data_IF_438235569969
#
_entry.id   IF_438235569969
#
_cell.length_a   1.000
_cell.length_b   1.000
_cell.length_c   1.000
_cell.angle_alpha   90.00
_cell.angle_beta   90.00
_cell.angle_gamma   90.00
#
_symmetry.space_group_name_H-M   'P 1'
#
loop_
_entity.id
_entity.type
_entity.pdbx_description
1 polymer ?
#
# COMPACT_ATOMS: atom_id res chain seq x y z
N UNK A 1 12.20 -35.13 -23.88
CA UNK A 1 11.88 -35.30 -22.52
C UNK A 1 10.76 -34.10 -21.79
N UNK A 2 9.73 -34.28 -21.17
CA UNK A 2 9.23 -33.24 -20.56
C UNK A 2 10.03 -32.24 -19.59
N UNK A 3 9.50 -31.00 -19.34
CA UNK A 3 10.44 -30.40 -18.52
C UNK A 3 10.30 -30.89 -17.15
N UNK A 4 11.62 -30.65 -16.29
CA UNK A 4 10.83 -31.19 -15.04
C UNK A 4 10.40 -29.95 -14.27
N UNK A 5 9.39 -30.70 -13.45
CA UNK A 5 8.46 -29.63 -12.03
C UNK A 5 9.31 -28.85 -11.50
N UNK A 6 8.72 -27.41 -11.82
CA UNK A 6 9.42 -26.32 -10.96
C UNK A 6 8.97 -26.88 -9.56
N UNK A 7 10.26 -25.93 -8.90
CA UNK A 7 10.47 -26.15 -7.52
C UNK A 7 9.25 -25.27 -6.99
N UNK A 8 9.05 -24.96 -5.30
CA UNK A 8 8.79 -24.36 -5.16
C UNK A 8 8.96 -22.62 -5.04
N UNK A 9 10.19 -22.64 -4.96
CA UNK A 9 10.73 -21.74 -4.98
C UNK A 9 10.88 -20.93 -6.30
N UNK A 10 11.03 -21.85 -7.35
CA UNK A 10 10.72 -20.84 -8.87
C UNK A 10 9.51 -20.59 -9.13
N UNK A 11 8.23 -21.34 -8.40
CA UNK A 11 6.76 -20.91 -9.09
C UNK A 11 6.92 -19.54 -8.08
N UNK A 12 7.03 -19.09 -6.98
CA UNK A 12 6.92 -18.17 -6.49
C UNK A 12 7.74 -16.75 -6.55
N UNK A 13 9.11 -17.26 -7.64
CA UNK A 13 9.87 -16.78 -8.34
C UNK A 13 9.14 -15.95 -9.52
N UNK A 14 8.38 -16.91 -10.43
CA UNK A 14 7.39 -16.48 -11.65
C UNK A 14 6.32 -15.93 -10.84
N UNK A 15 5.13 -16.14 -9.82
CA UNK A 15 4.27 -15.33 -9.45
C UNK A 15 4.75 -13.74 -9.26
N UNK A 16 5.85 -13.64 -8.25
CA UNK A 16 6.38 -12.23 -8.38
C UNK A 16 6.67 -11.63 -9.42
N UNK A 17 7.20 -11.88 -10.57
CA UNK A 17 7.59 -11.33 -11.97
C UNK A 17 6.19 -11.65 -12.56
N UNK A 18 5.26 -11.93 -12.54
CA UNK A 18 3.90 -11.77 -13.08
C UNK A 18 3.28 -10.61 -12.38
N UNK A 19 3.40 -10.67 -11.23
CA UNK A 19 2.78 -9.53 -10.38
C UNK A 19 3.16 -7.91 -10.92
N UNK A 20 4.63 -8.24 -10.66
CA UNK A 20 4.94 -7.18 -10.87
C UNK A 20 5.10 -6.45 -12.75
N UNK A 21 5.27 -7.77 -13.25
CA UNK A 21 4.93 -7.23 -14.96
C UNK A 21 3.27 -6.51 -14.83
N UNK A 22 2.41 -7.30 -14.27
CA UNK A 22 1.13 -6.77 -14.37
C UNK A 22 1.13 -5.15 -13.49
N UNK A 23 1.82 -5.19 -12.79
CA UNK A 23 1.49 -3.37 -11.98
C UNK A 23 2.00 -2.62 -12.88
N UNK A 24 3.01 -3.00 -13.92
CA UNK A 24 3.77 -1.77 -14.83
C UNK A 24 2.73 -1.85 -16.20
N UNK A 25 1.65 -3.12 -16.37
CA UNK A 25 0.53 -2.78 -17.26
C UNK A 25 0.03 -1.52 -16.68
N UNK A 26 -0.72 -1.99 -15.41
CA UNK A 26 -2.23 -1.31 -15.08
C UNK A 26 -1.36 -0.17 -14.93
N UNK A 27 -0.38 0.59 -14.43
CA UNK A 27 0.52 1.91 -13.95
C UNK A 27 0.09 2.87 -15.56
N UNK A 28 0.09 2.02 -16.68
CA UNK A 28 0.48 2.56 -17.77
C UNK A 28 -0.64 2.88 -18.77
N UNK A 29 -1.79 1.87 -18.47
CA UNK A 29 -2.57 2.06 -19.00
C UNK A 29 -4.17 1.40 -18.41
N UNK A 30 -4.31 1.34 -16.88
CA UNK A 30 -5.22 0.83 -16.16
C UNK A 30 -5.44 -0.38 -16.31
N UNK A 31 -6.66 -0.55 -15.36
CA UNK A 31 -7.05 -2.10 -15.07
C UNK A 31 -7.61 -2.34 -16.36
N UNK A 32 -8.29 -2.22 -17.41
CA UNK A 32 -9.04 -2.40 -18.31
C UNK A 32 -8.18 -2.62 -19.56
N UNK A 33 -6.30 -2.25 -19.54
CA UNK A 33 -5.16 -2.32 -19.95
C UNK A 33 -4.84 -3.63 -20.14
N UNK A 34 -4.79 -4.16 -18.70
CA UNK A 34 -4.23 -5.74 -18.24
C UNK A 34 -5.32 -6.76 -19.01
N UNK A 35 -4.35 -7.26 -20.07
CA UNK A 35 -5.07 -9.01 -20.15
C UNK A 35 -3.80 -9.83 -19.98
N UNK A 36 -3.90 -11.08 -19.81
CA UNK A 36 -3.49 -12.25 -19.84
C UNK A 36 -2.27 -12.17 -20.90
N UNK A 37 -2.83 -11.89 -22.14
CA UNK A 37 -2.00 -11.75 -23.50
C UNK A 37 -1.38 -10.88 -23.67
N UNK A 38 -1.27 -9.43 -23.43
CA UNK A 38 -0.22 -8.65 -22.92
C UNK A 38 0.48 -8.64 -21.82
N UNK A 39 0.67 -9.42 -20.54
CA UNK A 39 1.66 -10.06 -19.40
C UNK A 39 2.27 -11.11 -20.29
N UNK A 40 1.40 -11.93 -20.43
CA UNK A 40 2.37 -12.89 -20.90
C UNK A 40 3.42 -12.52 -22.04
N UNK A 41 3.16 -11.67 -23.06
CA UNK A 41 4.21 -10.91 -23.83
C UNK A 41 5.19 -10.23 -22.89
N UNK A 42 5.01 -9.26 -22.12
CA UNK A 42 5.92 -8.97 -20.83
C UNK A 42 6.37 -9.33 -20.26
N UNK A 43 6.55 -10.43 -19.53
CA UNK A 43 6.74 -11.88 -18.62
C UNK A 43 7.62 -12.86 -19.34
N UNK A 44 7.50 -12.32 -20.81
CA UNK A 44 7.71 -13.77 -21.70
C UNK A 44 7.66 -15.18 -20.93
N UNK A 45 6.21 -15.02 -21.21
CA UNK A 45 5.83 -16.01 -20.95
C UNK A 45 4.28 -16.80 -21.83
N UNK A 46 3.52 -17.74 -21.78
CA UNK A 46 2.43 -17.89 -22.63
C UNK A 46 1.22 -17.99 -21.55
N UNK A 47 -0.11 -16.88 -22.56
CA UNK A 47 -1.26 -16.68 -21.76
C UNK A 47 -1.68 -18.12 -20.78
N UNK A 48 -1.37 -19.11 -21.26
CA UNK A 48 -1.41 -20.44 -20.77
C UNK A 48 -0.53 -20.73 -19.62
N UNK A 49 0.16 -20.51 -19.61
CA UNK A 49 1.62 -20.69 -18.51
C UNK A 49 1.11 -19.79 -17.34
N UNK A 50 0.65 -18.59 -17.39
CA UNK A 50 0.38 -17.36 -16.21
C UNK A 50 -0.83 -17.87 -15.95
N UNK A 51 -2.31 -18.57 -16.43
CA UNK A 51 -3.02 -19.58 -15.81
C UNK A 51 -3.43 -20.56 -15.09
N UNK A 52 -1.55 -21.03 -14.82
CA UNK A 52 -1.07 -21.87 -13.94
C UNK A 52 -1.03 -21.53 -12.85
N UNK A 53 -0.77 -20.08 -12.64
CA UNK A 53 -0.82 -19.21 -11.63
C UNK A 53 -1.85 -18.45 -10.85
N UNK A 54 -2.51 -17.81 -11.93
CA UNK A 54 -3.96 -16.86 -11.77
C UNK A 54 -4.56 -17.64 -12.61
N UNK A 55 -6.11 -17.30 -11.63
CA UNK A 55 -7.30 -17.49 -12.16
C UNK A 55 -7.43 -16.64 -13.46
N UNK A 56 -7.85 -15.46 -12.95
CA UNK A 56 -8.18 -14.24 -14.04
C UNK A 56 -6.85 -13.05 -13.97
N UNK A 57 -7.33 -11.58 -14.46
CA UNK A 57 -6.80 -10.45 -14.17
C UNK A 57 -7.16 -10.24 -13.02
N UNK A 58 -8.41 -10.24 -11.99
CA UNK A 58 -8.81 -10.02 -10.86
C UNK A 58 -8.33 -10.23 -9.76
N UNK A 59 -7.78 -11.87 -9.87
CA UNK A 59 -7.38 -12.34 -8.93
C UNK A 59 -5.48 -11.77 -9.01
N UNK A 60 -4.89 -11.58 -10.39
CA UNK A 60 -3.76 -10.89 -10.08
C UNK A 60 -3.47 -9.75 -9.53
N UNK A 61 -4.37 -8.75 -9.81
CA UNK A 61 -4.79 -7.42 -9.34
C UNK A 61 -4.98 -7.31 -7.72
N UNK A 62 -5.66 -8.21 -7.16
CA UNK A 62 -5.87 -8.33 -5.45
C UNK A 62 -4.93 -8.68 -4.97
N UNK A 63 -4.15 -9.76 -5.58
CA UNK A 63 -2.86 -9.81 -5.42
C UNK A 63 -1.41 -8.97 -5.49
N UNK A 64 -2.00 -8.23 -6.28
CA UNK A 64 -0.79 -7.07 -6.43
C UNK A 64 -0.92 -5.95 -5.07
N UNK A 65 -2.64 -5.71 -4.79
CA UNK A 65 -2.95 -5.17 -3.82
C UNK A 65 -2.58 -5.31 -2.54
N UNK A 66 -2.96 -6.59 -2.15
CA UNK A 66 -2.16 -7.51 -0.66
C UNK A 66 -0.70 -7.31 -0.47
N UNK A 67 0.22 -7.20 -1.98
CA UNK A 67 1.06 -7.78 -1.74
C UNK A 67 2.03 -6.11 -1.25
N UNK A 68 1.31 -4.65 -1.43
CA UNK A 68 1.38 -3.86 -1.12
C UNK A 68 1.33 -3.13 -0.30
N UNK A 69 0.05 -3.84 0.28
CA UNK A 69 -0.24 -3.42 1.61
C UNK A 69 0.46 -4.87 2.97
N UNK A 70 0.87 -5.49 2.98
CA UNK A 70 1.85 -6.04 3.10
C UNK A 70 2.84 -5.53 3.63
N UNK A 71 3.43 -5.24 2.40
CA UNK A 71 5.04 -4.62 2.21
C UNK A 71 5.11 -2.59 2.90
N UNK A 72 3.67 -2.44 2.96
CA UNK A 72 3.58 -0.95 4.03
C UNK A 72 3.58 -1.45 5.17
N UNK A 73 2.86 -2.59 5.92
CA UNK A 73 2.65 -3.00 6.96
C UNK A 73 4.16 -3.21 7.84
N UNK A 74 4.83 -3.96 6.88
CA UNK A 74 6.21 -4.68 7.13
C UNK A 74 6.92 -3.47 7.16
N UNK A 75 6.53 -2.78 6.27
CA UNK A 75 7.86 -1.27 6.65
C UNK A 75 7.48 -0.93 8.22
N UNK A 76 6.21 -0.01 7.97
CA UNK A 76 5.84 0.22 9.26
C UNK A 76 6.40 0.06 10.66
N UNK A 77 6.17 -1.46 10.59
CA UNK A 77 6.05 -2.52 12.00
C UNK A 77 7.68 -3.02 12.35
N UNK A 78 8.32 -2.87 11.38
CA UNK A 78 9.98 -2.85 11.14
C UNK A 78 10.23 -1.54 12.10
N UNK A 79 9.91 -0.30 11.21
CA UNK A 79 10.84 0.91 11.39
C UNK A 79 10.18 1.32 13.08
N UNK A 80 8.97 0.85 13.57
CA UNK A 80 8.77 1.45 15.12
C UNK A 80 9.42 0.24 16.48
N UNK A 81 9.36 -0.94 15.87
CA UNK A 81 9.77 -2.00 16.36
C UNK A 81 10.72 -1.96 18.22
N UNK A 82 11.75 -0.81 17.55
CA UNK A 82 12.88 -0.96 18.64
C UNK A 82 12.85 0.58 19.18
N UNK A 83 11.53 0.99 19.39
CA UNK A 83 11.42 2.55 20.08
C UNK A 83 10.13 2.25 21.25
N UNK A 84 10.39 2.73 22.49
CA UNK A 84 9.47 2.46 23.05
C UNK A 84 8.59 3.88 23.50
N UNK A 85 9.53 4.79 23.06
CA UNK A 85 8.53 6.11 23.48
C UNK A 85 7.49 6.37 22.41
N UNK A 86 5.94 6.10 22.75
CA UNK A 86 4.99 6.37 21.77
C UNK A 86 5.22 7.98 20.17
N UNK A 87 5.21 8.84 21.32
CA UNK A 87 6.18 10.22 20.33
C UNK A 87 6.95 9.72 19.21
N UNK A 88 8.13 8.86 19.37
CA UNK A 88 9.23 8.93 18.45
C UNK A 88 8.44 7.75 17.48
N UNK A 89 7.72 6.48 17.93
CA UNK A 89 7.46 5.49 16.86
C UNK A 89 6.45 6.51 16.25
N UNK A 90 5.44 6.95 16.85
CA UNK A 90 4.77 7.56 16.12
C UNK A 90 5.40 8.05 14.68
N UNK A 91 6.64 9.58 14.98
CA UNK A 91 7.02 10.07 13.93
C UNK A 91 7.71 9.14 13.08
N UNK A 92 8.10 8.20 13.77
CA UNK A 92 8.87 6.94 12.93
C UNK A 92 7.99 6.34 11.34
N UNK A 93 6.57 5.82 12.36
CA UNK A 93 5.38 5.37 11.19
C UNK A 93 5.22 6.41 10.50
N UNK A 94 5.13 7.86 10.37
CA UNK A 94 4.62 8.92 10.05
C UNK A 94 5.48 8.85 8.44
N UNK A 95 7.00 9.00 9.34
CA UNK A 95 8.29 9.47 8.10
C UNK A 95 8.14 7.82 7.16
N UNK A 96 8.23 6.68 7.75
CA UNK A 96 8.26 5.51 7.16
C UNK A 96 6.59 5.45 5.82
N UNK A 97 5.99 5.51 6.07
CA UNK A 97 4.31 6.25 5.38
C UNK A 97 5.16 6.93 4.35
N UNK A 98 5.47 8.39 4.29
CA UNK A 98 5.77 9.41 3.50
C UNK A 98 6.62 8.13 2.73
N UNK A 99 8.26 7.73 3.27
CA UNK A 99 9.08 6.80 2.15
C UNK A 99 8.35 6.07 1.37
N UNK A 100 7.32 5.20 2.09
CA UNK A 100 6.69 4.34 1.15
C UNK A 100 6.18 4.73 -0.02
N UNK A 101 5.53 5.82 0.14
CA UNK A 101 4.77 6.71 -0.34
C UNK A 101 5.71 6.92 -1.92
N UNK A 102 6.72 7.21 -1.46
CA UNK A 102 8.17 7.82 -2.36
C UNK A 102 8.39 6.77 -3.38
N UNK A 103 9.38 5.18 -2.37
CA UNK A 103 10.01 5.02 -2.89
C UNK A 103 8.77 3.53 -3.26
N UNK A 104 8.10 3.26 -3.48
CA UNK A 104 6.85 2.27 -3.75
C UNK A 104 5.47 3.26 -4.41
N UNK A 105 6.10 4.05 -5.34
CA UNK A 105 5.04 5.14 -5.79
C UNK A 105 3.80 4.13 -6.67
N UNK A 106 4.01 3.23 -7.40
CA UNK A 106 3.20 2.67 -8.33
C UNK A 106 2.11 2.01 -7.12
N UNK A 107 2.73 1.06 -6.21
CA UNK A 107 2.01 0.52 -5.47
C UNK A 107 1.15 1.53 -4.35
N UNK A 108 1.56 2.83 -4.32
CA UNK A 108 0.96 3.47 -3.40
C UNK A 108 0.12 4.23 -3.83
N UNK A 109 -0.16 4.55 -5.53
CA UNK A 109 -1.18 4.88 -6.32
C UNK A 109 -2.45 4.01 -6.42
N UNK A 110 -2.01 2.43 -6.87
CA UNK A 110 -2.91 1.68 -6.76
C UNK A 110 -3.81 1.02 -5.51
N UNK A 111 -2.89 1.63 -4.47
CA UNK A 111 -3.88 1.26 -3.39
C UNK A 111 -4.85 2.12 -3.05
N UNK A 112 -4.63 4.03 -3.64
CA UNK A 112 -5.07 5.06 -2.21
C UNK A 112 -5.82 5.71 -3.28
N UNK A 113 -5.16 5.92 -4.91
CA UNK A 113 -5.68 6.79 -5.48
C UNK A 113 -6.40 6.69 -6.26
N UNK A 114 -6.30 4.74 -7.02
CA UNK A 114 -7.18 4.76 -7.98
C UNK A 114 -8.75 4.28 -7.85
N UNK A 115 -10.04 4.62 -8.74
CA UNK A 115 -11.04 4.38 -8.71
C UNK A 115 -11.50 2.65 -9.02
N UNK A 116 -10.38 1.92 -9.06
CA UNK A 116 -10.63 0.54 -9.28
C UNK A 116 -11.01 0.06 -8.31
N UNK A 117 -11.61 -1.24 -9.04
CA UNK A 117 -12.33 -2.52 -7.95
C UNK A 117 -11.79 -2.33 -6.66
N UNK A 118 -12.89 -1.99 -5.74
CA UNK A 118 -12.83 -2.44 -4.16
C UNK A 118 -13.13 -4.03 -3.72
N UNK A 119 -12.89 -4.51 -2.30
CA UNK A 119 -13.56 -5.90 -2.08
C UNK A 119 -15.23 -6.19 -2.27
N UNK A 120 -16.08 -5.09 -2.10
CA UNK A 120 -17.49 -4.85 -2.39
C UNK A 120 -17.88 -5.98 -3.99
N UNK A 121 -16.92 -4.94 -4.89
CA UNK A 121 -17.18 -4.92 -6.25
C UNK A 121 -16.92 -6.64 -6.53
N UNK A 122 -16.35 -7.86 -5.94
CA UNK A 122 -16.56 -9.15 -6.22
C UNK A 122 -16.85 -10.05 -5.20
N UNK A 123 -18.12 -9.55 -4.35
CA UNK A 123 -19.46 -10.25 -4.19
C UNK A 123 -20.00 -10.92 -5.08
N UNK A 124 -20.36 -12.55 -5.08
CA UNK A 124 -20.19 -13.62 -5.64
C UNK A 124 -19.48 -14.03 -6.81
N UNK A 125 -18.06 -13.22 -6.76
CA UNK A 125 -17.14 -13.22 -7.88
C UNK A 125 -16.22 -14.94 -7.23
N UNK A 126 -15.92 -15.60 -8.41
CA UNK A 126 -14.42 -16.11 -8.04
C UNK A 126 -13.68 -16.11 -6.67
N UNK A 127 -13.37 -14.97 -7.01
CA UNK A 127 -12.32 -14.39 -6.09
C UNK A 127 -12.93 -13.57 -5.27
N UNK A 128 -14.36 -13.35 -4.56
CA UNK A 128 -14.32 -13.02 -3.62
C UNK A 128 -13.37 -12.91 -2.31
N UNK A 129 -13.21 -14.46 -1.73
CA UNK A 129 -12.76 -14.88 -0.64
C UNK A 129 -11.49 -14.24 -0.37
N UNK A 130 -10.80 -14.05 -1.92
CA UNK A 130 -9.50 -12.72 -1.72
C UNK A 130 -9.22 -11.54 -1.75
N UNK A 131 -10.31 -11.17 -2.14
CA UNK A 131 -11.12 -9.75 -2.26
C UNK A 131 -11.51 -9.43 -0.76
N UNK A 132 -11.92 -10.68 0.13
CA UNK A 132 -12.49 -10.16 1.63
C UNK A 132 -10.94 -9.86 2.57
N UNK A 133 -9.74 -10.86 2.23
CA UNK A 133 -8.47 -11.12 2.77
C UNK A 133 -7.55 -10.09 2.24
N UNK A 134 -7.73 -9.45 1.29
CA UNK A 134 -7.27 -7.99 0.66
C UNK A 134 -7.79 -7.09 1.65
N UNK A 135 -9.05 -7.22 1.88
CA UNK A 135 -9.56 -5.83 2.98
C UNK A 135 -9.23 -5.96 4.28
N UNK A 136 -8.86 -7.32 4.54
CA UNK A 136 -8.69 -7.35 6.28
C UNK A 136 -7.08 -6.74 5.79
N UNK A 137 -6.07 -7.00 4.90
CA UNK A 137 -4.63 -6.76 4.93
C UNK A 137 -4.51 -5.11 4.35
N UNK A 138 -5.49 -4.53 4.04
CA UNK A 138 -5.55 -3.31 4.04
C UNK A 138 -5.61 -2.45 4.55
N UNK A 139 -6.68 -2.95 5.99
CA UNK A 139 -7.07 -2.50 7.16
C UNK A 139 -5.67 -2.80 8.02
N UNK A 140 -4.91 -3.41 8.13
CA UNK A 140 -3.47 -3.23 8.94
C UNK A 140 -3.37 -2.21 9.86
N UNK A 141 -2.68 -1.30 8.88
CA UNK A 141 -1.68 -0.44 8.31
C UNK A 141 -2.90 0.92 9.51
N UNK A 142 -3.96 0.86 9.11
CA UNK A 142 -4.93 1.65 9.54
C UNK A 142 -4.75 1.23 11.74
N UNK A 143 -5.29 0.31 11.69
CA UNK A 143 -4.89 -0.28 13.20
C UNK A 143 -3.94 0.07 13.57
N UNK A 144 -2.42 -0.24 13.25
CA UNK A 144 -1.65 0.28 13.31
C UNK A 144 -1.03 1.95 13.98
N UNK A 145 -1.71 2.63 12.83
CA UNK A 145 -1.96 4.15 13.17
C UNK A 145 -2.71 4.68 14.36
N UNK A 146 -4.20 3.66 14.84
CA UNK A 146 -5.00 3.95 15.75
C UNK A 146 -4.34 3.21 16.71
N UNK A 147 -3.21 2.11 16.82
CA UNK A 147 -2.67 1.93 18.00
C UNK A 147 -1.72 2.99 18.50
N UNK A 148 -1.08 3.34 17.70
CA UNK A 148 0.00 4.60 17.95
C UNK A 148 -0.60 5.76 18.51
N UNK A 149 -1.38 6.21 18.13
CA UNK A 149 -2.26 7.31 18.54
C UNK A 149 -3.02 7.20 20.14
N UNK A 150 -3.43 6.11 19.93
CA UNK A 150 -3.84 5.36 21.50
C UNK A 150 -2.88 5.40 22.28
N UNK A 151 -1.27 5.01 22.12
CA UNK A 151 -0.38 5.11 23.48
C UNK A 151 -0.01 6.66 23.39
N UNK A 152 -0.28 7.33 22.32
CA UNK A 152 -0.06 8.86 22.73
C UNK A 152 -1.15 9.58 23.67
N UNK A 153 -2.39 9.27 22.90
CA UNK A 153 -3.89 9.91 23.67
C UNK A 153 -4.35 9.03 24.79
N UNK A 154 -3.66 8.23 25.77
CA UNK A 154 -4.61 7.05 26.92
C UNK A 154 -5.12 7.67 27.11
N UNK A 155 -5.68 8.63 27.76
CA UNK A 155 -6.85 9.12 28.09
C UNK A 155 -8.12 9.74 27.23
N UNK A 156 -8.16 9.55 26.34
CA UNK A 156 -8.93 9.87 24.90
C UNK A 156 -10.06 9.09 24.62
N UNK A 157 -11.10 9.39 24.50
CA UNK A 157 -12.06 7.96 23.75
C UNK A 157 -11.92 7.16 22.57
N UNK A 158 -11.80 6.20 22.53
CA UNK A 158 -12.01 5.61 20.94
C UNK A 158 -12.43 6.26 19.52
N UNK A 159 -13.71 7.40 20.00
CA UNK A 159 -13.92 8.00 18.59
C UNK A 159 -12.77 9.46 18.64
N UNK A 160 -12.08 9.98 19.68
CA UNK A 160 -11.08 11.09 19.37
C UNK A 160 -9.89 10.55 19.24
N UNK A 161 -9.36 9.49 19.48
CA UNK A 161 -8.74 8.48 18.50
C UNK A 161 -8.50 8.26 17.32
N UNK A 162 -9.73 7.69 16.66
CA UNK A 162 -10.01 7.78 15.40
C UNK A 162 -9.80 8.59 14.47
N UNK A 163 -10.50 9.87 15.36
CA UNK A 163 -10.55 11.35 14.43
C UNK A 163 -9.16 11.46 14.02
N UNK A 164 -8.33 11.61 15.49
CA UNK A 164 -7.24 11.95 15.13
C UNK A 164 -6.47 11.00 14.26
N UNK A 165 -6.47 9.76 14.23
CA UNK A 165 -5.85 8.82 13.51
C UNK A 165 -6.29 9.36 11.66
N UNK A 166 -7.80 9.24 11.30
CA UNK A 166 -7.92 9.76 10.30
C UNK A 166 -7.91 10.89 10.04
N UNK A 167 -7.37 12.07 10.15
CA UNK A 167 -6.75 13.54 10.70
C UNK A 167 -5.23 13.05 9.74
N UNK A 168 -4.51 12.89 10.62
CA UNK A 168 -3.02 12.59 10.47
C UNK A 168 -2.87 11.77 9.05
N UNK A 169 -3.85 10.73 8.72
CA UNK A 169 -3.64 10.10 7.64
C UNK A 169 -3.98 11.17 6.03
N UNK A 170 -5.05 11.59 6.86
CA UNK A 170 -5.93 13.02 5.56
C UNK A 170 -4.66 13.75 4.97
N UNK A 171 -3.44 14.11 6.16
CA UNK A 171 -2.25 14.86 6.06
C UNK A 171 -1.63 14.06 5.33
N UNK A 172 -1.28 13.33 5.33
CA UNK A 172 -0.16 11.93 4.89
C UNK A 172 -0.36 11.89 3.52
N UNK A 173 -1.50 11.95 3.18
CA UNK A 173 -2.09 11.66 1.67
C UNK A 173 -2.31 12.85 1.21
N UNK A 174 -2.62 13.81 1.43
CA UNK A 174 -2.86 15.07 1.27
C UNK A 174 -1.21 15.42 0.18
N UNK A 175 -0.40 15.07 1.70
CA UNK A 175 1.34 15.22 0.89
C UNK A 175 1.75 14.72 -0.33
N UNK A 176 1.35 13.25 0.09
CA UNK A 176 1.22 12.50 -1.24
C UNK A 176 0.75 12.51 -2.47
N UNK A 177 -0.06 13.08 -2.38
CA UNK A 177 -0.96 12.89 -3.73
C UNK A 177 -0.42 14.40 -4.42
N UNK A 178 -0.18 15.59 -3.84
CA UNK A 178 0.70 16.40 -4.59
C UNK A 178 1.62 16.60 -4.57
N UNK A 179 2.86 15.48 -4.10
CA UNK A 179 4.28 15.17 -4.30
C UNK A 179 3.69 14.43 -6.25
N UNK A 180 2.92 13.26 -6.26
CA UNK A 180 2.68 12.39 -7.01
C UNK A 180 2.44 13.25 -8.43
N UNK A 181 0.95 14.38 -8.20
CA UNK A 181 0.86 15.36 -9.14
C UNK A 181 2.04 16.10 -9.62
N UNK A 182 3.43 16.86 -9.38
CA UNK A 182 4.11 17.27 -9.38
C UNK A 182 3.44 18.73 -8.94
N UNK A 183 2.50 19.16 -7.88
CA UNK A 183 1.96 20.71 -8.08
C UNK A 183 3.30 21.14 -6.90
N UNK A 184 4.10 20.27 -6.01
CA UNK A 184 5.14 21.08 -5.12
C UNK A 184 5.99 21.69 -6.17
N UNK A 185 6.18 21.35 -7.72
CA UNK A 185 6.79 22.26 -8.22
C UNK A 185 6.38 23.20 -8.92
N UNK A 186 4.88 22.74 -9.08
CA UNK A 186 4.74 24.12 -9.71
C UNK A 186 4.39 25.28 -8.98
N UNK A 187 3.81 24.96 -7.68
CA UNK A 187 3.88 26.19 -6.53
C UNK A 187 5.50 26.67 -5.75
N UNK A 188 6.35 26.14 -6.73
CA UNK A 188 7.88 26.42 -6.07
C UNK A 188 7.80 26.21 -4.77
N UNK A 189 7.99 25.13 -3.88
CA UNK A 189 7.18 24.84 -2.62
C UNK A 189 8.32 23.51 -2.20
N UNK A 190 9.02 23.33 -1.65
CA UNK A 190 10.05 22.19 -1.04
C UNK A 190 9.50 21.16 -0.51
N UNK A 191 9.23 19.68 -0.92
CA UNK A 191 8.52 19.28 -0.53
C UNK A 191 9.59 18.28 0.78
N UNK A 192 10.61 18.17 0.67
CA UNK A 192 11.22 17.88 2.52
C UNK A 192 11.05 18.97 3.04
N UNK A 193 11.11 20.10 2.85
CA UNK A 193 10.58 21.46 3.93
C UNK A 193 9.30 21.01 4.75
N UNK A 194 8.29 20.81 3.48
CA UNK A 194 7.09 20.70 4.01
C UNK A 194 6.81 18.98 4.84
N UNK A 195 7.79 18.31 4.24
CA UNK A 195 7.56 16.75 4.88
C UNK A 195 7.89 16.82 6.57
N UNK A 196 9.11 17.58 6.60
CA UNK A 196 9.74 17.65 7.85
C UNK A 196 8.58 18.24 8.97
N UNK A 197 7.93 19.64 8.08
CA UNK A 197 6.78 20.31 8.93
C UNK A 197 5.53 19.92 9.61
N UNK A 198 5.34 18.65 8.66
CA UNK A 198 4.32 17.81 8.78
C UNK A 198 4.52 17.02 9.72
N UNK A 199 5.50 16.07 9.63
CA UNK A 199 6.08 15.38 11.11
C UNK A 199 6.37 16.18 12.37
N UNK A 200 6.70 16.90 12.10
CA UNK A 200 7.03 17.83 13.61
C UNK A 200 5.53 18.32 13.99
N UNK A 201 4.54 18.76 13.21
CA UNK A 201 3.22 19.22 13.58
C UNK A 201 2.77 18.15 14.12
N UNK A 202 2.43 16.91 13.59
CA UNK A 202 1.76 15.41 13.89
C UNK A 202 2.63 15.30 15.62
N UNK A 203 3.61 15.40 15.39
CA UNK A 203 4.02 14.60 16.82
C UNK A 203 3.78 15.87 18.02
N UNK A 204 3.83 17.27 17.58
CA UNK A 204 3.94 18.48 18.71
C UNK A 204 2.18 18.71 18.95
N UNK A 205 1.08 18.12 18.12
CA UNK A 205 -0.22 18.56 18.39
C UNK A 205 -0.72 16.66 19.24
N UNK A 206 0.36 15.75 18.94
CA UNK A 206 0.23 14.63 20.14
C UNK A 206 0.96 14.73 21.32
N UNK A 207 1.91 15.56 21.49
CA UNK A 207 2.54 16.19 22.75
C UNK A 207 1.87 16.48 23.81
N UNK A 208 0.68 17.61 23.31
CA UNK A 208 0.27 18.53 23.72
C UNK A 208 -0.82 17.85 24.68
N UNK A 209 -1.15 16.36 23.72
CA UNK A 209 -2.63 15.40 24.17
C UNK A 209 -1.95 14.27 25.46
N UNK A 210 -0.93 14.14 25.56
CA UNK A 210 -0.07 13.47 26.70
C UNK A 210 -0.58 14.10 28.45
#
# INVERSE_FOLDING_TARGET
>A
MPPKPKTDVQRDGDKREIISGALDIIMKHGLEGLSMRKLGTKVHMSSANIYNYFYNKDEIYLYILITGFDLLYKNLSDAIADYKDPLKRMEQCVRTFIQFGIDYGSYYELMFSTKDPKSLDYVNSPVEQLARSEKEDSLRSLVLFNSLVKECMPSKTEGEIFTCAARIICELHGLLNLYHSNVFKEIGADFEDMTENIVLHIVADLEIQL
#
